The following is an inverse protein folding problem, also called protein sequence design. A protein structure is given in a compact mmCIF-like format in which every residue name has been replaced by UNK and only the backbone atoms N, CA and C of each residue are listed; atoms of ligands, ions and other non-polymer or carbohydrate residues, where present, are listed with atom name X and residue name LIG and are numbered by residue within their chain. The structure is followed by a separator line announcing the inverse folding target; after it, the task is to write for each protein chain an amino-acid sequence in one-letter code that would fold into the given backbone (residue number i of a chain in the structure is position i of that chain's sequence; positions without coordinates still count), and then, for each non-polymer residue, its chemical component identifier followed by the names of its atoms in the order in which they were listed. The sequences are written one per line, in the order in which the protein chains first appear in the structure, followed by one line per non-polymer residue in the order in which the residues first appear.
data_IF_137287897598
#
_entry.id   IF_137287897598
#
_cell.length_a   1.000
_cell.length_b   1.000
_cell.length_c   1.000
_cell.angle_alpha   90.00
_cell.angle_beta   90.00
_cell.angle_gamma   90.00
#
_symmetry.space_group_name_H-M   'P 1'
#
loop_
_entity.id
_entity.type
_entity.pdbx_description
1 polymer ?
#
# COMPACT_ATOMS: atom_id res chain seq x y z
N UNK A 1 5.17 5.63 4.70
CA UNK A 1 5.40 4.39 4.36
C UNK A 1 5.40 4.54 2.65
N UNK A 2 4.34 3.99 1.95
CA UNK A 2 3.85 3.87 1.30
C UNK A 2 3.71 5.18 0.04
N UNK A 3 4.17 6.09 0.41
CA UNK A 3 4.33 7.56 -0.13
C UNK A 3 5.82 8.08 -0.22
N UNK A 4 6.70 7.25 0.87
CA UNK A 4 7.81 7.29 0.29
C UNK A 4 8.42 6.22 -0.27
N UNK A 5 8.20 5.28 -0.36
CA UNK A 5 8.43 3.84 -0.97
C UNK A 5 7.58 3.02 -1.82
N UNK A 6 7.14 3.63 -3.00
CA UNK A 6 6.39 3.02 -3.93
C UNK A 6 6.98 1.67 -4.32
N UNK A 7 5.68 1.04 -4.87
CA UNK A 7 5.91 -0.04 -5.40
C UNK A 7 6.17 -1.00 -4.28
N UNK A 8 5.99 -0.50 -2.82
CA UNK A 8 5.85 -1.70 -1.85
C UNK A 8 5.17 -2.64 -1.48
N UNK A 9 5.21 -4.12 -1.43
CA UNK A 9 4.78 -5.30 -1.02
C UNK A 9 3.61 -5.17 0.45
N UNK A 10 2.93 -5.91 0.39
CA UNK A 10 2.24 -6.00 1.76
C UNK A 10 3.15 -6.62 2.96
N UNK A 11 3.67 -7.24 2.73
CA UNK A 11 4.49 -8.00 3.61
C UNK A 11 6.25 -7.60 4.24
N UNK A 12 6.39 -6.56 2.74
CA UNK A 12 7.55 -5.76 3.26
C UNK A 12 7.85 -4.40 3.91
N UNK A 13 5.88 -3.71 3.99
CA UNK A 13 5.35 -3.02 5.12
C UNK A 13 5.27 -3.88 6.38
N UNK A 14 4.53 -4.91 6.25
CA UNK A 14 4.13 -5.52 7.49
C UNK A 14 5.75 -5.75 8.59
N UNK A 15 6.89 -6.55 7.49
CA UNK A 15 7.75 -5.91 8.29
C UNK A 15 8.47 -4.90 8.91
N UNK A 16 8.66 -3.88 8.28
CA UNK A 16 9.23 -2.63 8.29
C UNK A 16 8.51 -1.69 9.49
N UNK A 17 6.90 -2.26 9.51
CA UNK A 17 5.98 -1.57 10.46
C UNK A 17 5.93 -2.39 11.59
N UNK A 18 6.35 -3.55 11.60
CA UNK A 18 6.49 -4.57 12.75
C UNK A 18 5.00 -5.18 13.12
N UNK A 19 4.06 -5.28 12.30
CA UNK A 19 2.49 -5.21 12.09
C UNK A 19 2.31 -6.59 11.67
N UNK A 20 1.47 -6.93 12.04
CA UNK A 20 0.62 -8.59 10.88
C UNK A 20 0.42 -8.37 10.18
N UNK A 21 0.62 -9.21 9.19
CA UNK A 21 0.16 -9.22 8.23
C UNK A 21 -0.99 -8.89 7.27
N UNK A 22 -2.07 -9.72 8.03
CA UNK A 22 -3.99 -9.29 7.77
C UNK A 22 -4.07 -7.70 8.10
N UNK A 23 -3.22 -7.44 9.43
CA UNK A 23 -3.48 -6.00 9.85
C UNK A 23 -3.30 -4.93 8.70
N UNK A 24 -2.25 -5.12 7.83
CA UNK A 24 -1.67 -4.07 6.92
C UNK A 24 -2.64 -4.77 5.68
N UNK A 25 -3.28 -5.86 5.30
CA UNK A 25 -4.36 -6.25 4.52
C UNK A 25 -5.35 -5.54 4.58
N UNK A 26 -6.01 -5.15 5.90
CA UNK A 26 -7.18 -4.53 5.98
C UNK A 26 -7.30 -3.15 5.71
N UNK A 27 -5.75 -2.41 6.80
CA UNK A 27 -5.97 -0.99 6.17
C UNK A 27 -5.68 -0.69 4.45
N UNK A 28 -4.78 -1.94 3.66
CA UNK A 28 -5.16 -1.06 2.61
C UNK A 28 -5.59 -1.13 1.66
N UNK A 29 -6.89 -2.57 1.93
CA UNK A 29 -8.36 -2.40 1.85
C UNK A 29 -8.64 -1.71 1.58
N UNK A 30 -9.11 -0.78 2.68
CA UNK A 30 -9.33 0.72 3.38
C UNK A 30 -9.70 1.70 2.42
N UNK A 31 -7.72 2.09 2.18
CA UNK A 31 -7.32 2.51 1.90
C UNK A 31 -7.73 3.09 0.10
N UNK A 32 -7.42 1.20 -0.42
CA UNK A 32 -7.95 1.23 -1.81
C UNK A 32 -9.75 1.85 -2.04
N UNK A 33 -10.48 1.08 -1.08
CA UNK A 33 -11.84 1.46 -1.35
C UNK A 33 -12.06 2.81 -1.30
N UNK A 34 -11.14 3.92 -0.53
CA UNK A 34 -11.36 5.33 -0.79
C UNK A 34 -10.27 5.85 -2.12
N UNK A 35 -9.64 5.10 -2.60
CA UNK A 35 -9.38 5.29 -4.22
C UNK A 35 -7.89 6.45 -3.53
N UNK A 36 -7.01 5.71 -2.53
CA UNK A 36 -6.28 6.63 -2.13
C UNK A 36 -4.75 6.04 -2.63
N UNK A 37 -5.04 5.17 -2.73
CA UNK A 37 -3.73 4.38 -3.29
C UNK A 37 -4.27 3.23 -4.45
N UNK A 38 -3.49 2.67 -5.11
CA UNK A 38 -4.07 1.53 -6.27
C UNK A 38 -3.10 0.22 -6.04
N UNK A 39 -3.48 -0.98 -6.24
CA UNK A 39 -2.20 -1.82 -6.23
C UNK A 39 -2.08 -3.00 -7.36
N UNK A 40 -1.04 -3.37 -7.65
CA UNK A 40 -1.10 -4.61 -8.90
C UNK A 40 -0.29 -6.01 -8.21
N UNK A 41 -0.67 -6.80 -9.12
CA UNK A 41 -0.46 -8.51 -8.79
C UNK A 41 0.81 -8.38 -9.64
N UNK A 42 2.06 -9.10 -8.71
CA UNK A 42 2.88 -9.06 -9.31
C UNK A 42 2.82 -10.37 -10.12
N UNK A 43 3.31 -10.51 -11.44
CA UNK A 43 3.58 -11.12 -12.54
C UNK A 43 4.38 -12.51 -12.49
N UNK A 44 5.30 -12.58 -11.26
CA UNK A 44 6.08 -13.82 -10.93
C UNK A 44 5.56 -14.66 -9.74
N UNK A 45 4.40 -13.70 -9.48
CA UNK A 45 4.50 -14.61 -7.33
C UNK A 45 3.07 -15.10 -7.02
N UNK A 46 2.46 -15.84 -8.30
CA UNK A 46 1.32 -16.52 -8.26
C UNK A 46 0.10 -15.48 -7.79
N UNK A 47 0.16 -14.25 -8.09
CA UNK A 47 -0.97 -13.68 -7.50
C UNK A 47 -0.36 -13.34 -5.80
N UNK A 48 0.66 -13.46 -5.01
CA UNK A 48 1.01 -13.75 -3.85
C UNK A 48 1.52 -12.12 -3.41
N UNK A 49 2.06 -11.60 -4.04
CA UNK A 49 2.86 -10.49 -3.52
C UNK A 49 1.69 -9.08 -4.95
N UNK A 50 1.49 -8.02 -3.88
CA UNK A 50 0.53 -7.24 -4.11
C UNK A 50 1.16 -5.74 -3.64
N UNK A 51 2.30 -5.36 -4.51
CA UNK A 51 2.64 -3.93 -4.93
C UNK A 51 1.84 -2.95 -4.54
N UNK A 52 2.07 -1.73 -3.82
CA UNK A 52 1.33 -1.06 -3.39
C UNK A 52 1.93 0.67 -4.06
N UNK A 53 0.82 0.99 -4.72
CA UNK A 53 1.22 2.58 -4.76
C UNK A 53 0.47 3.92 -4.48
N UNK A 54 0.68 5.06 -4.64
CA UNK A 54 0.37 5.72 -3.93
C UNK A 54 -0.18 6.57 -5.21
N UNK A 55 -1.86 7.21 -5.53
CA UNK A 55 -2.42 7.65 -6.43
C UNK A 55 -2.39 9.34 -5.70
N UNK A 56 -2.50 9.67 -7.19
CA UNK A 56 -2.55 11.17 -7.53
C UNK A 56 -3.93 11.99 -5.97
N UNK A 57 -4.97 11.16 -6.27
CA UNK A 57 -5.77 11.34 -4.84
C UNK A 57 -5.03 11.64 -3.46
N UNK A 58 -4.44 10.28 -3.20
CA UNK A 58 -3.76 9.93 -1.98
C UNK A 58 -2.51 11.36 -1.74
N UNK A 59 -2.05 11.49 -2.58
CA UNK A 59 -0.50 12.10 -2.86
C UNK A 59 -1.00 13.79 -2.34
N UNK A 60 -1.98 14.53 -3.16
CA UNK A 60 -2.75 15.52 -2.74
C UNK A 60 -3.11 15.69 -1.24
N UNK A 61 -3.98 14.83 -0.83
CA UNK A 61 -4.26 14.35 0.96
C UNK A 61 -2.97 14.46 2.09
N UNK A 62 -1.70 13.96 1.76
CA UNK A 62 -0.90 13.77 2.35
C UNK A 62 -0.19 15.49 2.07
N UNK A 63 0.04 15.65 1.59
CA UNK A 63 0.55 17.10 1.03
C UNK A 63 -0.56 18.41 1.50
N UNK A 64 -1.66 17.68 1.53
CA UNK A 64 -2.85 19.00 2.67
C UNK A 64 -2.74 18.61 4.31
N UNK A 65 -1.65 17.76 4.77
CA UNK A 65 -2.52 17.30 6.02
C UNK A 65 -0.48 17.38 6.81
N UNK A 66 0.29 17.97 5.77
CA UNK A 66 1.72 18.16 6.22
C UNK A 66 1.86 19.81 6.42
#
# INVERSE_FOLDING_TARGET
FIYEHDESTISDMADNLKIEVDAIRKIINALQGNKLIKSKYDKGTRGRARRCSITAKGKKLIEKAS
#
